data_IF_659965184894
#
_entry.id   IF_659965184894
#
_cell.length_a   1.000
_cell.length_b   1.000
_cell.length_c   1.000
_cell.angle_alpha   90.00
_cell.angle_beta   90.00
_cell.angle_gamma   90.00
#
_symmetry.space_group_name_H-M   'P 1'
#
loop_
_entity.id
_entity.type
_entity.pdbx_description
1 polymer ?
#
# COMPACT_ATOMS: atom_id res chain seq x y z
N UNK A 1 -16.29 31.29 8.56
CA UNK A 1 -15.20 30.66 7.35
C UNK A 1 -15.33 29.04 7.32
N UNK A 2 -16.11 28.41 6.71
CA UNK A 2 -15.77 27.07 6.58
C UNK A 2 -13.87 26.77 6.88
N UNK A 3 -13.39 26.05 7.77
CA UNK A 3 -11.89 25.75 7.52
C UNK A 3 -11.51 24.43 6.36
N UNK A 4 -11.05 25.07 5.17
CA UNK A 4 -10.73 24.12 3.83
C UNK A 4 -9.86 22.82 4.75
N UNK A 5 -10.33 21.89 4.69
CA UNK A 5 -10.08 20.57 4.71
C UNK A 5 -8.69 20.51 4.02
N UNK A 6 -7.65 20.14 4.48
CA UNK A 6 -6.19 19.64 3.89
C UNK A 6 -5.56 18.54 4.54
N UNK A 7 -5.69 17.29 3.79
CA UNK A 7 -4.58 16.39 3.88
C UNK A 7 -3.93 15.84 2.98
N UNK A 8 -3.02 14.95 3.56
CA UNK A 8 -1.97 14.54 2.11
C UNK A 8 -2.90 13.11 1.29
N UNK A 9 -3.91 12.99 1.50
CA UNK A 9 -4.19 11.75 1.02
C UNK A 9 -5.97 12.17 0.48
N UNK A 10 -5.37 11.49 -1.02
CA UNK A 10 -6.54 12.42 -1.51
C UNK A 10 -6.98 10.87 -2.96
N UNK A 11 -7.82 10.44 -3.30
CA UNK A 11 -8.15 9.55 -4.45
C UNK A 11 -8.89 10.56 -5.50
N UNK A 12 -8.93 9.38 -6.76
CA UNK A 12 -9.81 10.09 -7.90
C UNK A 12 -9.74 8.78 -8.45
N UNK A 13 -10.75 8.88 -9.57
CA UNK A 13 -11.13 7.62 -10.20
C UNK A 13 -10.74 7.67 -11.69
N UNK A 14 -10.23 7.08 -12.72
CA UNK A 14 -9.76 7.21 -13.89
C UNK A 14 -10.41 6.17 -14.82
N UNK A 15 -11.37 7.00 -15.67
CA UNK A 15 -12.10 5.88 -16.80
C UNK A 15 -11.90 5.85 -18.32
N UNK A 16 -10.95 4.17 -18.81
CA UNK A 16 -10.21 4.06 -19.52
C UNK A 16 -10.82 4.46 -20.85
N UNK A 17 -12.11 5.13 -20.81
CA UNK A 17 -12.61 6.00 -22.43
C UNK A 17 -12.01 7.41 -22.40
N UNK A 18 -11.71 7.90 -21.17
CA UNK A 18 -11.35 9.28 -21.37
C UNK A 18 -9.55 9.32 -20.87
N UNK A 19 -9.47 9.00 -19.91
CA UNK A 19 -7.81 9.24 -19.63
C UNK A 19 -6.85 9.37 -21.01
N UNK A 20 -5.87 10.24 -20.91
CA UNK A 20 -4.77 10.32 -21.80
C UNK A 20 -4.29 9.16 -21.91
N UNK A 21 -3.15 8.54 -22.93
CA UNK A 21 -2.86 7.38 -23.33
C UNK A 21 -1.73 7.51 -22.49
N UNK A 22 -0.80 8.03 -22.03
CA UNK A 22 0.37 8.46 -21.10
C UNK A 22 0.32 8.46 -19.96
N UNK A 23 -1.74 8.57 -18.96
CA UNK A 23 -1.49 9.29 -18.02
C UNK A 23 -0.80 8.24 -16.68
N UNK A 24 -0.58 6.80 -17.02
CA UNK A 24 0.02 6.22 -16.13
C UNK A 24 1.78 6.57 -15.99
N UNK A 25 2.66 7.58 -17.05
CA UNK A 25 3.36 7.98 -17.60
C UNK A 25 3.52 9.48 -16.49
N UNK A 26 2.37 10.33 -16.83
CA UNK A 26 2.23 11.28 -15.95
C UNK A 26 2.23 11.20 -14.68
N UNK A 27 1.81 10.45 -14.04
CA UNK A 27 2.35 9.67 -12.41
C UNK A 27 3.56 9.42 -12.25
N UNK A 28 4.07 8.26 -13.26
CA UNK A 28 4.99 8.20 -12.56
C UNK A 28 6.32 8.78 -12.68
N UNK A 29 6.16 9.87 -13.91
CA UNK A 29 7.15 11.02 -13.69
C UNK A 29 7.08 12.09 -12.55
N UNK A 30 5.76 11.78 -11.48
CA UNK A 30 5.74 12.90 -10.77
C UNK A 30 6.59 12.76 -9.49
N UNK A 31 6.89 11.22 -9.43
CA UNK A 31 7.67 10.76 -8.24
C UNK A 31 6.67 10.82 -6.94
N UNK A 32 5.27 11.27 -7.08
CA UNK A 32 4.48 11.51 -5.85
C UNK A 32 4.05 9.54 -5.38
N UNK A 33 4.13 9.54 -4.29
CA UNK A 33 3.96 8.22 -3.89
C UNK A 33 2.24 7.70 -3.60
N UNK A 34 1.81 6.74 -4.66
CA UNK A 34 0.57 6.33 -5.23
C UNK A 34 0.01 4.82 -5.13
N UNK A 35 -0.95 4.79 -5.63
CA UNK A 35 -1.06 3.44 -6.00
C UNK A 35 -2.48 3.52 -6.90
N UNK A 36 -2.64 2.56 -8.32
CA UNK A 36 -3.54 2.29 -9.17
C UNK A 36 -4.24 1.02 -8.73
N UNK A 37 -5.64 0.88 -8.40
CA UNK A 37 -6.15 -0.22 -8.85
C UNK A 37 -6.10 -1.06 -9.86
N UNK A 38 -6.20 -2.21 -9.57
CA UNK A 38 -5.99 -3.27 -11.01
C UNK A 38 -7.52 -2.47 -11.92
N UNK A 39 -8.04 -3.21 -13.05
CA UNK A 39 -8.97 -2.25 -13.90
C UNK A 39 -10.29 -2.67 -13.31
N UNK A 40 -11.13 -2.23 -12.57
CA UNK A 40 -12.67 -2.45 -12.29
C UNK A 40 -13.87 -2.10 -13.20
N UNK A 41 -13.53 -3.94 -14.05
CA UNK A 41 -14.29 -3.78 -15.29
C UNK A 41 -15.61 -4.80 -14.27
N UNK A 42 -15.44 -5.44 -13.76
CA UNK A 42 -16.42 -6.46 -13.16
C UNK A 42 -17.78 -5.54 -11.62
N UNK A 43 -17.37 -4.21 -11.43
CA UNK A 43 -18.16 -4.23 -11.09
C UNK A 43 -19.59 -3.39 -11.10
N UNK A 44 -20.39 -3.77 -10.08
CA UNK A 44 -21.84 -3.54 -10.72
C UNK A 44 -22.25 -2.90 -9.85
N UNK A 45 -23.42 -1.81 -9.80
CA UNK A 45 -24.53 -1.17 -9.56
C UNK A 45 -25.43 -1.89 -9.09
N UNK A 46 -26.07 -1.24 -7.87
CA UNK A 46 -27.40 -1.95 -6.88
C UNK A 46 -28.02 -2.51 -7.65
N UNK A 47 -28.97 -2.05 -8.85
CA UNK A 47 -29.63 -2.66 -9.94
C UNK A 47 -29.08 -3.60 -11.00
N UNK A 48 -27.74 -3.67 -10.71
CA UNK A 48 -27.22 -5.19 -11.62
C UNK A 48 -26.51 -5.10 -12.87
N UNK A 49 -26.42 -3.78 -13.73
CA UNK A 49 -25.74 -3.09 -14.14
C UNK A 49 -24.24 -2.65 -14.14
N UNK A 50 -23.47 -3.34 -14.85
CA UNK A 50 -22.09 -3.13 -14.78
C UNK A 50 -21.83 -1.69 -14.75
N UNK A 51 -20.45 -1.15 -13.75
CA UNK A 51 -20.50 0.09 -13.60
C UNK A 51 -19.12 0.42 -14.96
N UNK A 52 -18.99 1.27 -15.69
CA UNK A 52 -18.14 1.65 -16.75
C UNK A 52 -16.73 1.42 -16.32
N UNK A 53 -15.87 0.43 -17.02
CA UNK A 53 -14.54 0.31 -16.61
C UNK A 53 -13.57 1.40 -16.15
N UNK A 54 -12.89 1.31 -14.76
CA UNK A 54 -12.57 2.22 -14.25
C UNK A 54 -11.38 2.09 -13.33
N UNK A 55 -10.31 2.75 -13.04
CA UNK A 55 -9.30 2.42 -12.24
C UNK A 55 -9.58 3.80 -10.52
N UNK A 56 -9.39 3.39 -10.12
CA UNK A 56 -9.00 3.71 -8.53
C UNK A 56 -7.74 4.34 -8.10
N UNK A 57 -7.41 5.61 -7.99
CA UNK A 57 -5.94 6.48 -7.75
C UNK A 57 -6.15 6.46 -6.56
N UNK A 58 -5.17 6.51 -5.59
CA UNK A 58 -4.71 6.79 -4.02
C UNK A 58 -3.41 7.78 -4.11
N UNK A 59 -3.54 8.95 -4.06
CA UNK A 59 -1.86 9.35 -3.83
C UNK A 59 -1.95 10.04 -1.90
N UNK A 60 -0.99 9.93 -2.14
CA UNK A 60 -0.55 10.44 -1.33
C UNK A 60 0.55 11.30 -1.05
N UNK A 61 0.25 12.41 -1.07
CA UNK A 61 1.51 13.44 -1.06
C UNK A 61 2.12 13.59 -0.05
N UNK A 62 3.09 14.38 -0.13
CA UNK A 62 4.55 14.51 0.83
C UNK A 62 4.57 15.74 2.40
N UNK A 63 3.57 16.63 1.72
CA UNK A 63 2.81 17.74 2.36
C UNK A 63 1.00 17.63 2.01
N UNK A 64 0.72 17.94 3.29
CA UNK A 64 -0.82 18.85 3.18
C UNK A 64 -1.00 19.55 2.40
N UNK A 65 -1.92 19.01 1.41
CA UNK A 65 -2.62 19.78 0.03
C UNK A 65 -4.38 20.05 0.05
N UNK A 66 -4.28 21.24 -0.21
CA UNK A 66 -6.08 21.47 -0.10
C UNK A 66 -6.94 20.84 -1.43
N UNK A 67 -8.26 20.71 -1.42
CA UNK A 67 -8.73 19.86 -2.66
C UNK A 67 -8.50 20.62 -4.02
N UNK A 68 -8.58 22.03 -3.78
CA UNK A 68 -7.71 22.26 -5.26
C UNK A 68 -6.67 22.07 -5.80
N UNK A 69 -5.88 21.52 -4.88
CA UNK A 69 -4.59 20.97 -5.40
C UNK A 69 -4.08 19.75 -5.71
N UNK A 70 -4.85 19.37 -4.89
CA UNK A 70 -5.09 17.41 -5.31
C UNK A 70 -5.94 17.40 -6.94
N UNK A 71 -7.01 18.34 -7.03
CA UNK A 71 -7.40 18.18 -7.96
C UNK A 71 -7.05 18.80 -9.48
N UNK A 72 -6.47 19.64 -9.16
CA UNK A 72 -5.20 20.13 -9.96
C UNK A 72 -4.03 19.23 -10.31
N UNK A 73 -3.66 18.58 -9.29
CA UNK A 73 -2.89 16.74 -9.83
C UNK A 73 -3.73 15.94 -11.30
N UNK A 74 -4.93 15.63 -10.32
CA UNK A 74 -5.92 14.37 -11.35
C UNK A 74 -5.78 15.22 -12.10
N UNK A 75 -6.24 16.47 -12.63
CA UNK A 75 -6.62 16.77 -14.15
C UNK A 75 -5.43 16.79 -14.86
N UNK A 76 -4.47 16.62 -14.26
CA UNK A 76 -3.62 16.58 -15.77
C UNK A 76 -2.96 15.00 -15.67
N UNK A 77 -3.46 14.19 -15.25
CA UNK A 77 -3.76 12.98 -15.76
C UNK A 77 -5.39 12.22 -16.18
N UNK A 78 -6.18 12.91 -16.28
CA UNK A 78 -7.62 12.91 -16.68
C UNK A 78 -7.98 12.12 -15.40
N UNK A 79 -7.85 12.56 -13.79
CA UNK A 79 -8.68 11.86 -12.98
C UNK A 79 -10.15 12.94 -12.62
N UNK A 80 -11.33 11.79 -12.42
CA UNK A 80 -12.24 12.32 -12.41
C UNK A 80 -12.70 11.81 -10.99
N UNK A 81 -13.14 13.41 -10.01
CA UNK A 81 -13.17 13.57 -8.89
C UNK A 81 -12.03 13.43 -7.66
N UNK A 82 -12.42 13.98 -6.68
CA UNK A 82 -11.44 14.26 -5.90
C UNK A 82 -12.18 14.14 -3.98
N UNK A 83 -11.62 13.11 -4.03
CA UNK A 83 -12.09 12.32 -2.52
C UNK A 83 -10.97 12.87 -1.42
N UNK A 84 -11.48 13.32 -0.07
CA UNK A 84 -10.71 13.23 0.97
C UNK A 84 -10.39 11.22 1.65
N UNK A 85 -9.38 11.33 1.65
CA UNK A 85 -9.05 9.50 2.46
C UNK A 85 -8.86 9.87 3.81
N UNK A 86 -9.57 9.90 4.53
CA UNK A 86 -8.91 9.78 6.12
C UNK A 86 -8.17 8.57 6.36
N UNK A 87 -7.99 7.14 6.08
CA UNK A 87 -7.96 6.52 6.17
C UNK A 87 -7.02 5.40 4.78
N UNK A 88 -5.52 6.35 4.30
CA UNK A 88 -5.00 5.34 3.75
C UNK A 88 -5.39 4.02 3.42
N UNK A 89 -4.86 3.58 4.40
CA UNK A 89 -5.56 1.80 4.88
C UNK A 89 -6.35 1.15 4.40
N UNK A 90 -7.77 2.00 4.89
CA UNK A 90 -8.62 1.25 4.50
C UNK A 90 -9.48 1.71 2.87
N UNK A 91 -8.86 2.62 2.72
CA UNK A 91 -8.56 3.16 0.87
C UNK A 91 -8.43 2.03 0.26
N UNK A 92 -7.07 1.77 0.81
CA UNK A 92 -5.82 0.69 0.09
C UNK A 92 -6.21 -0.02 -0.10
N UNK A 93 -7.16 -0.81 0.63
CA UNK A 93 -7.54 -2.10 1.26
C UNK A 93 -9.03 -2.65 0.08
N UNK A 94 -9.49 -0.96 0.13
CA UNK A 94 -11.17 -0.74 -0.72
C UNK A 94 -9.81 -1.00 -2.57
N UNK A 95 -8.96 -0.67 -3.03
CA UNK A 95 -8.22 -1.01 -4.36
C UNK A 95 -8.85 -2.41 -5.00
N UNK A 96 -8.88 -3.26 -3.67
CA UNK A 96 -8.86 -4.46 -4.46
C UNK A 96 -10.32 -5.04 -3.86
N UNK A 97 -11.15 -4.73 -2.97
CA UNK A 97 -12.20 -4.74 -2.24
C UNK A 97 -12.21 -6.03 -1.05
N UNK A 98 -10.90 -5.93 -0.47
CA UNK A 98 -10.16 -6.87 0.81
C UNK A 98 -11.29 -6.86 1.37
N UNK A 99 -11.79 -5.83 2.20
CA UNK A 99 -13.01 -5.93 3.50
C UNK A 99 -14.21 -5.62 2.66
N UNK A 100 -14.65 -5.89 1.47
CA UNK A 100 -15.85 -5.92 0.70
C UNK A 100 -16.72 -7.42 1.33
N UNK A 101 -17.72 -7.19 1.86
CA UNK A 101 -18.74 -8.44 2.47
C UNK A 101 -19.65 -8.60 1.88
N UNK A 102 -19.78 -7.87 1.03
CA UNK A 102 -20.90 -8.37 -0.10
C UNK A 102 -20.50 -8.90 -1.28
N UNK A 103 -21.62 -10.15 -1.36
CA UNK A 103 -21.37 -11.40 -2.49
C UNK A 103 -21.16 -10.42 -3.61
N UNK A 104 -21.49 -9.66 -4.15
CA UNK A 104 -22.05 -8.72 -5.32
C UNK A 104 -20.75 -7.98 -5.79
N UNK A 105 -19.71 -7.61 -4.98
CA UNK A 105 -18.71 -7.03 -5.16
C UNK A 105 -17.04 -8.19 -5.36
N UNK A 106 -17.08 -7.66 -7.09
CA UNK A 106 -15.53 -8.80 -6.98
C UNK A 106 -14.40 -8.83 -6.44
N UNK A 107 -13.52 -9.61 -6.08
CA UNK A 107 -12.05 -9.13 -5.33
C UNK A 107 -11.23 -9.17 -6.28
N UNK A 108 -10.43 -8.11 -6.68
CA UNK A 108 -9.30 -8.40 -7.30
C UNK A 108 -7.82 -8.51 -6.90
N UNK A 109 -7.24 -8.94 -7.66
CA UNK A 109 -5.62 -9.23 -6.96
C UNK A 109 -4.92 -8.19 -6.71
N UNK A 110 -4.62 -8.51 -5.43
CA UNK A 110 -3.28 -7.34 -4.67
C UNK A 110 -2.16 -7.34 -5.65
N UNK A 111 -1.47 -8.43 -6.77
CA UNK A 111 -0.78 -8.46 -7.21
C UNK A 111 -0.66 -7.27 -8.71
N UNK A 112 -2.01 -6.96 -8.87
CA UNK A 112 -2.34 -6.26 -10.21
C UNK A 112 -2.28 -4.73 -9.55
N UNK A 113 -1.35 -4.25 -8.63
CA UNK A 113 -2.32 -2.93 -8.28
C UNK A 113 -0.78 -2.25 -8.83
N UNK A 114 -0.65 -0.63 -9.64
CA UNK A 114 0.45 -0.60 -9.42
C UNK A 114 0.62 0.59 -8.43
N UNK A 115 2.31 0.46 -8.52
CA UNK A 115 2.81 1.25 -7.38
C UNK A 115 3.78 2.10 -7.61
N UNK A 116 3.40 3.72 -7.24
CA UNK A 116 4.62 4.73 -8.04
C UNK A 116 4.98 5.58 -6.65
N UNK A 117 6.37 5.98 -6.84
CA UNK A 117 6.90 7.18 -5.68
C UNK A 117 7.38 6.54 -4.76
N UNK A 118 8.02 5.26 -5.26
CA UNK A 118 8.35 4.34 -3.76
C UNK A 118 7.38 3.80 -3.02
N UNK A 119 5.60 3.74 -3.11
CA UNK A 119 5.20 3.37 -1.72
C UNK A 119 4.89 1.82 -1.88
N UNK A 120 4.87 1.24 -1.63
CA UNK A 120 4.66 -0.24 -0.82
C UNK A 120 3.38 -0.76 -0.97
N UNK A 121 2.16 -0.70 -1.34
CA UNK A 121 1.12 -1.37 -1.44
C UNK A 121 0.98 -2.50 0.00
N UNK A 122 1.60 -3.53 -0.28
CA UNK A 122 1.75 -4.70 0.70
C UNK A 122 1.98 -4.20 2.09
N UNK A 123 2.69 -2.78 2.26
CA UNK A 123 2.89 -2.65 3.61
C UNK A 123 1.38 -1.82 4.20
N UNK A 124 0.95 -1.25 2.82
CA UNK A 124 -0.24 -0.28 3.22
C UNK A 124 -1.08 -1.29 4.11
N UNK A 125 -1.15 -2.32 3.13
CA UNK A 125 -2.51 -2.72 3.16
C UNK A 125 -2.54 -3.85 4.81
N UNK A 126 -1.56 -4.09 4.87
CA UNK A 126 -1.19 -5.06 6.06
C UNK A 126 -1.36 -4.91 7.31
N UNK A 127 -2.19 -5.84 7.76
CA UNK A 127 -2.68 -5.57 9.19
C UNK A 127 -1.84 -6.15 9.90
N UNK A 128 -2.07 -5.11 11.72
CA UNK A 128 -1.23 -5.10 12.72
C UNK A 128 -0.98 -7.44 13.22
N UNK A 129 -2.11 -7.94 12.63
CA UNK A 129 -2.09 -9.30 12.58
C UNK A 129 -1.19 -9.85 11.90
N UNK A 130 -0.92 -9.34 10.08
CA UNK A 130 0.39 -9.99 9.19
C UNK A 130 1.57 -9.38 9.69
N UNK A 131 1.72 -8.09 10.22
CA UNK A 131 2.97 -7.69 11.23
C UNK A 131 3.32 -8.49 11.73
N UNK A 132 2.42 -9.41 12.94
CA UNK A 132 3.04 -10.39 14.32
C UNK A 132 3.11 -11.28 13.71
N UNK A 133 2.51 -11.74 12.63
CA UNK A 133 3.10 -13.34 12.32
C UNK A 133 4.24 -13.08 11.69
N UNK A 134 4.72 -12.25 10.41
CA UNK A 134 5.94 -11.93 10.25
C UNK A 134 6.80 -11.99 11.36
N UNK A 135 6.68 -10.92 12.31
CA UNK A 135 7.40 -11.25 13.20
C UNK A 135 7.78 -12.63 14.06
N UNK A 136 6.81 -13.52 14.14
CA UNK A 136 6.93 -15.12 14.65
C UNK A 136 7.43 -15.73 13.82
N UNK A 137 7.49 -16.06 12.37
CA UNK A 137 8.03 -16.20 11.36
C UNK A 137 9.47 -15.66 11.12
N UNK A 138 9.80 -14.77 11.64
CA UNK A 138 11.22 -14.11 11.62
C UNK A 138 11.61 -14.66 13.06
N UNK A 139 11.53 -14.37 13.79
CA UNK A 139 11.79 -15.53 15.29
C UNK A 139 11.96 -16.70 15.58
N UNK A 140 11.26 -17.67 14.73
CA UNK A 140 11.20 -19.10 14.46
C UNK A 140 12.30 -19.24 13.06
N UNK A 141 12.39 -18.91 12.40
CA UNK A 141 13.88 -18.53 11.04
C UNK A 141 15.00 -18.66 12.07
N UNK A 142 15.25 -17.20 13.29
CA UNK A 142 16.46 -17.16 13.39
C UNK A 142 16.86 -17.93 14.48
N UNK A 143 15.54 -18.85 15.29
CA UNK A 143 15.94 -19.54 16.07
C UNK A 143 16.72 -21.20 15.39
N UNK A 144 16.15 -21.77 14.69
CA UNK A 144 16.02 -22.30 13.56
C UNK A 144 17.51 -22.46 12.77
N UNK A 145 18.00 -21.61 12.29
CA UNK A 145 18.75 -21.27 11.46
C UNK A 145 20.47 -20.47 12.24
N UNK A 146 20.14 -20.25 13.43
CA UNK A 146 20.90 -19.65 14.66
C UNK A 146 21.84 -18.54 13.86
N UNK A 147 20.75 -17.44 13.59
CA UNK A 147 20.98 -16.13 12.94
C UNK A 147 21.43 -15.13 14.06
N UNK A 148 22.88 -14.70 14.02
CA UNK A 148 23.41 -14.17 15.56
C UNK A 148 23.44 -12.63 14.59
N UNK A 149 23.35 -12.20 13.68
CA UNK A 149 23.16 -10.81 13.10
C UNK A 149 22.43 -10.34 12.59
N UNK A 150 21.46 -9.35 12.53
CA UNK A 150 20.88 -8.69 11.99
C UNK A 150 20.53 -8.67 10.55
N UNK A 151 22.15 -8.79 9.80
CA UNK A 151 22.13 -8.63 8.16
C UNK A 151 21.89 -9.84 7.54
N UNK A 152 22.13 -10.68 8.50
CA UNK A 152 22.00 -12.26 7.90
C UNK A 152 20.51 -12.20 7.55
N UNK A 153 19.65 -11.98 8.36
CA UNK A 153 18.11 -11.44 8.35
C UNK A 153 17.88 -10.85 6.98
N UNK A 154 18.15 -9.85 7.07
CA UNK A 154 17.82 -9.15 6.21
C UNK A 154 18.22 -9.03 4.88
N UNK A 155 19.20 -9.82 4.81
CA UNK A 155 19.57 -10.39 3.30
C UNK A 155 18.71 -11.45 2.68
N UNK A 156 18.64 -12.42 3.73
CA UNK A 156 18.11 -13.59 3.60
C UNK A 156 16.26 -13.07 3.50
N UNK A 157 16.30 -12.33 4.32
CA UNK A 157 14.56 -11.63 3.29
C UNK A 157 14.51 -11.07 1.74
N UNK A 158 15.58 -10.23 1.76
CA UNK A 158 15.86 -9.78 0.77
C UNK A 158 15.46 -10.72 -0.80
N UNK A 159 16.15 -11.49 -0.34
CA UNK A 159 16.19 -12.84 -1.91
C UNK A 159 15.11 -13.75 -1.50
N UNK A 160 14.47 -14.39 -0.30
CA UNK A 160 13.80 -15.27 -0.40
C UNK A 160 12.37 -15.14 0.17
N UNK A 161 12.24 -14.09 0.80
CA UNK A 161 11.03 -13.41 1.93
C UNK A 161 10.51 -12.29 1.69
N UNK A 162 9.69 -11.79 0.05
CA UNK A 162 9.56 -10.30 0.24
C UNK A 162 8.96 -9.51 1.14
N UNK A 163 7.47 -10.40 2.04
CA UNK A 163 6.73 -10.07 2.99
C UNK A 163 7.62 -9.92 4.23
N UNK A 164 8.72 -10.60 4.32
CA UNK A 164 9.47 -10.06 5.67
C UNK A 164 10.33 -9.20 5.31
N UNK A 165 11.02 -9.10 4.47
CA UNK A 165 11.89 -7.89 3.71
C UNK A 165 10.83 -6.38 3.70
N UNK A 166 9.85 -6.50 3.16
CA UNK A 166 8.72 -5.06 3.34
C UNK A 166 8.42 -5.34 4.77
N UNK A 167 8.29 -5.75 5.62
CA UNK A 167 7.63 -5.87 6.89
C UNK A 167 9.08 -4.70 7.62
N UNK A 168 10.13 -5.61 7.72
CA UNK A 168 11.78 -4.96 7.98
C UNK A 168 11.81 -3.63 7.62
N UNK A 169 11.74 -3.27 6.43
CA UNK A 169 12.17 -1.86 5.85
C UNK A 169 10.66 -1.00 6.02
N UNK A 170 9.56 -1.34 5.53
CA UNK A 170 8.27 -0.47 5.77
C UNK A 170 7.38 -0.40 6.77
N UNK A 171 7.54 -1.58 7.68
CA UNK A 171 6.15 -2.31 8.52
C UNK A 171 6.63 -1.79 9.82
N UNK A 172 8.16 -1.28 9.96
CA UNK A 172 8.65 -0.88 11.36
C UNK A 172 8.97 -2.02 12.68
N UNK A 173 9.32 -3.46 11.55
CA UNK A 173 9.88 -4.62 11.97
C UNK A 173 11.33 -4.42 12.57
N UNK A 174 12.42 -3.81 11.79
CA UNK A 174 13.14 -3.81 12.15
C UNK A 174 14.04 -3.49 13.69
N UNK A 175 13.31 -2.73 14.52
CA UNK A 175 13.74 -2.49 15.51
C UNK A 175 13.92 -3.73 16.31
N UNK A 176 12.48 -3.93 16.59
CA UNK A 176 12.18 -5.25 17.37
C UNK A 176 13.10 -6.75 16.96
N UNK A 177 13.32 -6.42 15.57
CA UNK A 177 14.34 -7.84 15.13
C UNK A 177 15.38 -7.42 15.53
N UNK A 178 16.04 -6.28 15.40
CA UNK A 178 17.43 -6.25 16.18
C UNK A 178 17.82 -6.40 17.31
N UNK A 179 16.79 -5.92 18.05
CA UNK A 179 16.99 -6.20 19.51
C UNK A 179 16.53 -7.37 20.09
N UNK A 180 16.14 -8.42 19.42
CA UNK A 180 15.07 -9.74 19.72
C UNK A 180 16.93 -10.26 19.24
N UNK A 181 17.42 -10.02 18.15
CA UNK A 181 18.63 -11.18 17.68
C UNK A 181 19.50 -10.28 18.55
N UNK A 182 20.13 -9.46 19.31
CA UNK A 182 20.96 -8.74 20.03
C UNK A 182 20.74 -9.55 21.31
N UNK A 183 19.57 -9.31 21.93
CA UNK A 183 19.48 -10.17 23.20
C UNK A 183 19.68 -11.21 23.24
N UNK A 184 19.39 -12.77 21.96
CA UNK A 184 19.65 -13.57 21.91
C UNK A 184 20.90 -13.82 21.94
N UNK A 185 21.86 -12.83 21.07
CA UNK A 185 23.19 -13.23 21.05
C UNK A 185 23.98 -13.32 22.48
N UNK A 186 23.36 -12.32 23.48
CA UNK A 186 24.36 -12.40 24.99
C UNK A 186 23.59 -13.34 25.77
N UNK A 187 22.10 -13.87 25.65
CA UNK A 187 21.79 -15.18 26.38
C UNK A 187 22.94 -16.71 25.96
N UNK A 188 23.39 -16.54 25.04
CA UNK A 188 24.12 -17.63 24.07
C UNK A 188 25.38 -17.52 24.83
N UNK A 189 26.10 -16.32 24.61
CA UNK A 189 27.13 -16.17 25.08
C UNK A 189 27.65 -15.63 26.55
N UNK A 190 27.08 -15.77 27.35
CA UNK A 190 26.99 -15.32 28.52
C UNK A 190 27.92 -17.21 29.05
N UNK A 191 29.05 -16.25 29.60
CA UNK A 191 29.88 -17.38 30.38
C UNK A 191 29.39 -16.98 31.90
#
# INVERSE_FOLDING_TARGET
MASVSRTRNYACIVYCESAPSDWLRIISDSKIPCFVSPLHDLDKYPDGEVKKPHYHVLVMFDSVKTEKQARDFFDSFGGVGCEVVNSCRAYARYLCHLDCVEEEKHKYKVDDVLEFGGASYVCVIGTMSDKNRAIKEMIQFVKDNQVDAFCQLLEYSSEYQSTWFDALINGGCSFTMKEYIKSRYWLEHRD
#
